data_IF_673634958708
#
_entry.id   IF_673634958708
#
_cell.length_a   1.000
_cell.length_b   1.000
_cell.length_c   1.000
_cell.angle_alpha   90.00
_cell.angle_beta   90.00
_cell.angle_gamma   90.00
#
_symmetry.space_group_name_H-M   'P 1'
#
loop_
_entity.id
_entity.type
_entity.pdbx_description
1 polymer ?
#
# COMPACT_ATOMS: atom_id res chain seq x y z
N UNK A 1 2.18 -15.15 6.62
CA UNK A 1 1.33 -16.85 6.84
C UNK A 1 0.57 -16.53 7.62
N UNK A 2 0.32 -17.12 9.27
CA UNK A 2 -0.64 -17.10 9.89
C UNK A 2 -1.89 -16.20 9.86
N UNK A 3 -1.70 -14.71 9.68
CA UNK A 3 -2.98 -13.88 10.21
C UNK A 3 -3.83 -14.39 8.50
N UNK A 4 -3.15 -14.50 7.06
CA UNK A 4 -3.86 -14.86 5.92
C UNK A 4 -3.89 -15.81 5.40
N UNK A 5 -3.51 -16.70 6.32
CA UNK A 5 -3.85 -18.62 6.39
C UNK A 5 -2.77 -18.64 4.56
N UNK A 6 -1.95 -17.98 4.49
CA UNK A 6 -0.93 -17.91 3.20
C UNK A 6 0.43 -18.64 3.39
N UNK A 7 0.85 -19.70 3.28
CA UNK A 7 1.74 -20.39 3.67
C UNK A 7 2.23 -21.19 2.13
N UNK A 8 2.50 -20.29 1.37
CA UNK A 8 3.09 -20.55 -0.03
C UNK A 8 4.34 -20.63 0.54
N UNK A 9 5.35 -21.79 0.10
CA UNK A 9 6.50 -22.35 0.37
C UNK A 9 7.74 -20.68 -0.27
N UNK A 10 7.34 -20.36 -1.10
CA UNK A 10 7.72 -18.96 -1.85
C UNK A 10 8.70 -18.13 -1.16
N UNK A 11 7.31 -17.65 0.37
CA UNK A 11 8.02 -17.33 1.23
C UNK A 11 8.59 -17.44 2.73
N UNK A 12 8.62 -19.01 2.60
CA UNK A 12 9.23 -19.44 4.35
C UNK A 12 10.14 -20.30 4.05
N UNK A 13 10.45 -21.23 2.93
CA UNK A 13 10.96 -22.10 2.69
C UNK A 13 12.11 -22.04 1.63
N UNK A 14 13.32 -21.92 2.05
CA UNK A 14 14.77 -21.56 1.39
C UNK A 14 15.02 -22.16 0.63
N UNK A 15 14.92 -23.29 0.54
CA UNK A 15 15.20 -24.70 -0.50
C UNK A 15 14.34 -24.73 -1.73
N UNK A 16 12.60 -24.48 -1.13
CA UNK A 16 12.04 -23.95 -2.74
C UNK A 16 12.37 -22.85 -2.97
N UNK A 17 12.23 -21.58 -2.32
CA UNK A 17 12.91 -20.34 -2.88
C UNK A 17 14.23 -20.42 -3.57
N UNK A 18 14.90 -21.09 -3.19
CA UNK A 18 16.06 -21.11 -4.13
C UNK A 18 16.08 -21.73 -5.27
N UNK A 19 14.97 -22.93 -5.59
CA UNK A 19 15.14 -23.52 -7.14
C UNK A 19 13.66 -22.49 -7.77
N UNK A 20 13.62 -21.18 -7.21
CA UNK A 20 12.72 -20.30 -7.91
C UNK A 20 13.69 -19.37 -8.65
N UNK A 21 13.10 -18.40 -9.64
CA UNK A 21 13.81 -17.09 -10.38
C UNK A 21 14.34 -16.29 -9.21
N UNK A 22 13.82 -16.43 -7.98
CA UNK A 22 14.30 -15.19 -6.68
C UNK A 22 15.24 -15.98 -6.01
N UNK A 23 15.64 -17.00 -5.82
CA UNK A 23 16.86 -17.37 -5.22
C UNK A 23 17.05 -17.59 -4.13
N UNK A 24 15.98 -17.06 -2.93
CA UNK A 24 15.66 -17.19 -1.85
C UNK A 24 14.06 -16.67 -1.34
N UNK A 25 13.49 -16.78 -0.35
CA UNK A 25 12.49 -16.33 0.04
C UNK A 25 12.31 -14.63 -0.47
N UNK A 26 10.88 -14.39 -0.56
CA UNK A 26 10.36 -13.30 -1.12
C UNK A 26 9.25 -12.88 0.09
N UNK A 27 9.39 -11.41 0.59
CA UNK A 27 8.26 -10.91 1.88
C UNK A 27 6.68 -10.96 0.74
N UNK A 28 5.52 -11.21 1.26
CA UNK A 28 4.28 -11.12 0.38
C UNK A 28 4.17 -9.73 0.25
N UNK A 29 3.47 -9.72 -0.91
CA UNK A 29 3.34 -8.40 -1.65
C UNK A 29 2.42 -7.40 -0.62
N UNK A 30 1.88 -7.78 -0.32
CA UNK A 30 0.31 -7.80 0.33
C UNK A 30 0.41 -6.92 1.97
N UNK A 31 2.20 -7.67 2.21
CA UNK A 31 2.17 -7.38 4.06
C UNK A 31 2.62 -6.27 3.68
N UNK A 32 4.15 -5.84 3.20
CA UNK A 32 4.31 -4.71 2.86
C UNK A 32 3.51 -3.17 1.89
N UNK A 33 2.52 -3.76 1.34
CA UNK A 33 1.50 -2.55 0.77
C UNK A 33 0.17 -2.43 1.79
N UNK A 34 0.69 -3.10 2.75
CA UNK A 34 -0.35 -2.46 4.18
C UNK A 34 0.43 -1.67 4.94
N UNK A 35 1.42 -0.44 4.75
CA UNK A 35 2.19 0.56 4.94
C UNK A 35 1.14 1.39 4.29
N UNK A 36 0.41 1.30 3.24
CA UNK A 36 -0.51 2.80 2.90
C UNK A 36 -1.64 3.29 4.00
N UNK A 37 -2.02 1.77 4.32
CA UNK A 37 -2.95 1.76 5.49
C UNK A 37 -2.55 2.47 6.39
N UNK A 38 -1.95 2.40 6.64
CA UNK A 38 -0.69 3.56 7.83
C UNK A 38 -0.70 5.14 7.84
N UNK A 39 -0.34 5.51 6.55
CA UNK A 39 -0.43 6.44 5.76
C UNK A 39 -1.88 7.40 5.91
N UNK A 40 -2.98 6.42 5.56
CA UNK A 40 -4.47 6.82 5.41
C UNK A 40 -4.81 6.73 6.83
N UNK A 41 -4.79 6.08 7.95
CA UNK A 41 -4.94 6.33 9.23
C UNK A 41 -4.75 7.75 9.63
N UNK A 42 -3.26 8.25 9.79
CA UNK A 42 -3.14 9.35 10.21
C UNK A 42 -3.65 10.61 9.02
N UNK A 43 -3.74 10.12 8.06
CA UNK A 43 -3.79 11.55 7.00
C UNK A 43 -5.27 11.59 6.61
N UNK A 44 -6.06 10.39 6.74
CA UNK A 44 -7.48 10.40 6.23
C UNK A 44 -8.20 9.96 7.53
N UNK A 45 -8.09 9.39 9.03
CA UNK A 45 -8.72 8.82 9.93
C UNK A 45 -9.80 8.83 9.63
N UNK A 46 -10.54 7.38 9.68
CA UNK A 46 -12.07 7.42 9.68
C UNK A 46 -12.40 7.32 8.01
N UNK A 47 -11.48 7.10 7.08
CA UNK A 47 -11.67 6.58 5.55
C UNK A 47 -11.54 5.05 5.27
N UNK A 48 -12.84 4.50 4.59
CA UNK A 48 -13.38 3.35 4.10
C UNK A 48 -12.66 3.72 2.96
N UNK A 49 -12.35 2.07 2.76
CA UNK A 49 -11.34 1.93 1.38
C UNK A 49 -12.71 1.37 0.36
N UNK A 50 -12.74 1.79 -1.46
CA UNK A 50 -13.79 1.46 -1.82
C UNK A 50 -13.06 0.23 -2.87
N UNK A 51 -11.95 0.69 -3.34
CA UNK A 51 -11.31 0.43 -4.26
C UNK A 51 -9.58 0.31 -3.76
N UNK A 52 -8.61 -1.03 -4.28
CA UNK A 52 -7.49 -1.24 -4.36
C UNK A 52 -7.28 -1.87 -5.26
N UNK A 53 -6.20 -1.43 -6.10
CA UNK A 53 -5.55 -2.37 -7.67
C UNK A 53 -3.87 -2.03 -6.93
N UNK A 54 -2.95 -3.03 -7.12
CA UNK A 54 -1.48 -3.47 -7.31
C UNK A 54 -0.84 -3.83 -8.03
N UNK A 55 -0.21 -3.55 -8.82
CA UNK A 55 0.88 -4.24 -9.38
C UNK A 55 2.02 -4.26 -8.90
N UNK A 56 2.73 -5.46 -7.86
CA UNK A 56 4.05 -6.13 -7.76
C UNK A 56 4.88 -6.34 -8.92
N UNK A 57 6.20 -5.43 -8.96
CA UNK A 57 7.21 -5.21 -10.28
C UNK A 57 8.54 -5.61 -9.75
N UNK A 58 8.75 -5.49 -8.71
CA UNK A 58 10.02 -6.52 -8.33
C UNK A 58 9.89 -7.23 -7.06
N UNK A 59 10.57 -8.27 -6.60
CA UNK A 59 10.35 -8.80 -5.14
C UNK A 59 11.31 -8.08 -3.98
N UNK A 60 10.05 -8.16 -3.49
CA UNK A 60 11.16 -7.15 -2.02
C UNK A 60 11.64 -9.01 -0.97
N UNK A 61 12.59 -8.30 -0.13
CA UNK A 61 13.65 -9.55 0.37
C UNK A 61 13.50 -8.86 2.07
N UNK A 62 13.30 -9.72 3.24
CA UNK A 62 13.88 -9.30 4.25
C UNK A 62 15.51 -9.16 4.23
N UNK A 63 15.30 -7.56 5.12
CA UNK A 63 16.09 -6.49 5.54
C UNK A 63 16.02 -5.28 3.75
N UNK A 64 15.38 -5.45 2.88
CA UNK A 64 14.83 -4.41 2.37
C UNK A 64 14.30 -3.19 3.25
N UNK A 65 14.25 -2.22 2.73
CA UNK A 65 14.08 -0.69 3.32
C UNK A 65 12.83 -0.14 2.05
N UNK A 66 11.83 -0.16 2.88
CA UNK A 66 10.76 0.55 1.97
C UNK A 66 10.21 1.53 1.89
N UNK A 67 10.16 2.79 0.87
CA UNK A 67 9.61 3.71 0.84
C UNK A 67 7.95 3.98 0.27
N UNK A 68 7.50 4.32 0.83
CA UNK A 68 5.88 4.04 0.20
C UNK A 68 5.46 5.53 0.22
N UNK A 69 4.73 6.13 -0.74
CA UNK A 69 4.40 7.10 -1.48
C UNK A 69 2.62 7.20 -1.91
N UNK A 70 2.13 8.05 -1.41
CA UNK A 70 0.81 8.22 -1.64
C UNK A 70 -0.16 9.87 -2.36
N UNK A 71 -0.28 9.68 -3.33
CA UNK A 71 -0.47 11.09 -4.20
C UNK A 71 -2.05 10.97 -4.16
N UNK A 72 -2.60 12.07 -4.30
CA UNK A 72 -4.14 12.30 -4.41
C UNK A 72 -4.38 12.81 -5.85
N UNK A 73 -4.84 12.11 -6.54
CA UNK A 73 -5.09 11.98 -7.69
C UNK A 73 -6.55 13.07 -8.06
N UNK A 74 -7.60 12.41 -7.32
CA UNK A 74 -8.81 13.19 -7.68
C UNK A 74 -9.85 12.96 -6.56
N UNK A 75 -10.47 14.36 -5.96
CA UNK A 75 -11.81 14.75 -5.12
C UNK A 75 -12.78 14.90 -5.96
N UNK A 76 -13.56 14.51 -5.48
CA UNK A 76 -15.43 13.82 -5.81
C UNK A 76 -15.72 14.12 -4.70
N UNK A 77 -15.98 15.75 -3.96
CA UNK A 77 -16.56 15.52 -2.99
C UNK A 77 -18.09 15.41 -2.47
N UNK A 78 -19.14 15.31 -3.59
CA UNK A 78 -20.65 14.73 -3.48
C UNK A 78 -20.37 13.43 -3.32
N UNK A 79 -19.74 12.51 -3.70
CA UNK A 79 -19.56 11.26 -3.15
C UNK A 79 -18.55 10.98 -2.30
N UNK A 80 -17.63 12.03 -1.68
CA UNK A 80 -16.71 12.09 -0.84
C UNK A 80 -15.68 11.14 -1.02
N UNK A 81 -15.58 11.09 -2.23
CA UNK A 81 -14.50 10.07 -2.78
C UNK A 81 -13.23 10.65 -3.05
N UNK A 82 -11.94 9.88 -2.50
CA UNK A 82 -10.51 10.29 -3.00
C UNK A 82 -10.33 9.36 -3.79
N UNK A 83 -9.19 9.70 -4.91
CA UNK A 83 -8.75 8.79 -5.23
C UNK A 83 -7.31 8.79 -5.14
N UNK A 84 -6.26 8.07 -5.14
CA UNK A 84 -4.87 8.07 -4.83
C UNK A 84 -4.36 7.18 -5.89
N UNK A 85 -2.81 7.62 -6.35
CA UNK A 85 -1.86 6.61 -7.23
C UNK A 85 -0.60 6.28 -6.01
N UNK A 86 -0.64 4.75 -5.82
CA UNK A 86 0.44 4.19 -4.60
C UNK A 86 1.85 4.13 -5.40
N UNK A 87 2.82 4.23 -4.74
CA UNK A 87 4.26 3.77 -5.15
C UNK A 87 5.67 3.63 -3.80
N UNK A 88 5.67 2.22 -4.19
CA UNK A 88 6.94 1.82 -3.00
C UNK A 88 8.16 1.88 -4.02
N UNK A 89 9.09 2.17 -3.29
CA UNK A 89 10.80 2.05 -4.01
C UNK A 89 11.19 1.22 -2.75
N UNK A 90 12.39 0.25 -3.39
CA UNK A 90 13.40 0.20 -2.22
C UNK A 90 14.37 1.08 -2.10
N UNK A 91 15.62 0.65 -1.11
CA UNK A 91 16.59 1.27 -0.59
C UNK A 91 17.38 1.76 -2.33
N UNK A 92 17.52 1.16 -3.40
CA UNK A 92 18.04 1.55 -3.97
C UNK A 92 17.14 2.59 -5.19
N UNK A 93 16.16 3.08 -4.77
CA UNK A 93 15.07 3.64 -5.59
C UNK A 93 14.28 2.96 -6.94
N UNK A 94 14.37 1.57 -6.53
CA UNK A 94 13.78 1.12 -8.03
C UNK A 94 12.18 0.82 -7.45
N UNK A 95 11.18 0.60 -8.40
CA UNK A 95 9.95 1.05 -8.10
C UNK A 95 9.21 -0.71 -7.66
N UNK A 96 9.43 -1.41 -6.82
CA UNK A 96 8.21 -2.30 -6.35
C UNK A 96 7.36 -3.09 -6.57
N UNK A 97 6.62 -1.80 -6.05
CA UNK A 97 4.91 -1.53 -6.35
C UNK A 97 4.57 -0.13 -6.99
N UNK A 98 3.42 -0.22 -7.82
CA UNK A 98 2.68 0.09 -8.47
C UNK A 98 1.25 0.35 -7.61
N UNK A 99 0.46 1.13 -7.39
CA UNK A 99 -1.23 1.03 -6.96
C UNK A 99 -1.89 1.90 -7.71
N UNK A 100 -3.34 2.17 -7.25
CA UNK A 100 -4.13 3.37 -6.98
C UNK A 100 -5.49 2.21 -5.78
N UNK A 101 -5.75 3.38 -5.53
CA UNK A 101 -6.90 3.12 -4.28
C UNK A 101 -7.87 4.53 -4.05
N UNK A 102 -9.42 4.03 -3.91
CA UNK A 102 -10.00 4.92 -3.74
C UNK A 102 -10.49 5.07 -2.18
N UNK A 103 -11.20 6.07 -1.84
CA UNK A 103 -11.58 6.31 -0.65
C UNK A 103 -12.24 6.70 -0.40
N UNK A 104 -13.47 6.49 0.78
CA UNK A 104 -14.50 7.83 1.21
C UNK A 104 -13.71 8.35 2.44
N UNK A 105 -13.65 9.52 2.14
CA UNK A 105 -13.46 10.62 3.28
C UNK A 105 -14.60 10.53 4.52
N UNK A 106 -14.55 10.91 5.11
CA UNK A 106 -15.52 11.09 6.21
C UNK A 106 -15.56 12.61 6.00
N UNK A 107 -16.73 13.09 6.39
CA UNK A 107 -17.52 14.35 6.22
C UNK A 107 -16.64 15.82 6.66
N UNK A 108 -15.79 15.77 7.77
CA UNK A 108 -15.07 16.54 8.43
C UNK A 108 -13.79 17.23 7.46
N UNK A 109 -13.39 15.96 6.58
CA UNK A 109 -12.45 16.27 5.51
C UNK A 109 -12.32 16.59 4.42
N UNK A 110 -14.00 17.34 3.89
CA UNK A 110 -14.46 17.52 2.57
C UNK A 110 -15.04 19.55 3.10
N UNK A 111 -14.85 19.90 4.31
CA UNK A 111 -14.79 21.18 4.47
C UNK A 111 -14.43 22.71 3.97
N UNK A 112 -14.46 23.16 3.69
CA UNK A 112 -13.82 24.48 2.86
C UNK A 112 -12.72 24.77 4.36
N UNK A 113 -11.42 25.20 3.92
CA UNK A 113 -10.27 25.51 4.90
C UNK A 113 -11.07 26.46 5.62
N UNK A 114 -11.73 27.67 5.51
CA UNK A 114 -12.68 28.86 6.07
C UNK A 114 -13.11 28.18 7.96
N UNK A 115 -13.61 27.10 6.75
CA UNK A 115 -14.35 26.54 7.98
C UNK A 115 -14.34 25.37 9.14
N UNK A 116 -12.68 25.31 9.06
CA UNK A 116 -11.51 24.35 9.96
C UNK A 116 -10.97 25.40 11.48
N UNK A 117 -12.03 25.58 12.09
CA UNK A 117 -11.60 26.51 12.95
C UNK A 117 -10.53 26.54 13.58
N UNK A 118 -9.51 27.13 12.85
CA UNK A 118 -8.28 27.66 13.20
C UNK A 118 -8.03 29.00 13.58
#
# INVERSE_FOLDING_TARGET
GELASDFNPLHFDAEFAARSRFGRPVVHGMLYATIFNAIIAVSLPGAVHVSQAFEFRLPVFVGDEITARLEVRSVVQAHRLVSFAESCVNQRGEEVLTGSASLMAPRRFLRPLKERGV
#
